data_IF_392857996172
#
_entry.id   IF_392857996172
#
_cell.length_a   1.000
_cell.length_b   1.000
_cell.length_c   1.000
_cell.angle_alpha   90.00
_cell.angle_beta   90.00
_cell.angle_gamma   90.00
#
_symmetry.space_group_name_H-M   'P 1'
#
loop_
_entity.id
_entity.type
_entity.pdbx_description
1 polymer ?
#
# COMPACT_ATOMS: atom_id res chain seq x y z
N UNK A 1 15.34 2.73 46.75
CA UNK A 1 13.97 2.41 45.97
C UNK A 1 14.05 1.99 44.61
N UNK A 2 14.32 0.68 45.11
CA UNK A 2 13.89 -0.56 44.04
C UNK A 2 12.53 -0.10 43.68
N UNK A 3 12.36 -0.32 42.29
CA UNK A 3 10.44 -0.47 41.74
C UNK A 3 10.07 -1.66 41.36
N UNK A 4 9.67 -2.36 41.82
CA UNK A 4 9.40 -3.69 41.90
C UNK A 4 8.25 -3.12 40.75
N UNK A 5 8.63 -3.86 39.52
CA UNK A 5 8.55 -4.25 38.31
C UNK A 5 7.79 -5.67 38.02
N UNK A 6 6.12 -5.30 38.67
CA UNK A 6 5.77 -7.14 38.58
C UNK A 6 5.82 -7.15 37.11
N UNK A 7 6.05 -8.90 37.44
CA UNK A 7 5.99 -8.96 35.47
C UNK A 7 4.98 -9.31 34.61
N UNK A 8 5.28 -8.73 33.66
CA UNK A 8 4.08 -8.47 32.51
C UNK A 8 3.66 -10.00 32.44
N UNK A 9 2.48 -9.81 32.51
CA UNK A 9 1.37 -10.78 32.56
C UNK A 9 1.84 -11.27 31.40
N UNK A 10 1.50 -12.27 30.56
CA UNK A 10 1.58 -13.08 29.64
C UNK A 10 0.39 -12.51 28.74
N UNK A 11 0.90 -12.81 26.85
CA UNK A 11 -0.57 -12.23 26.25
C UNK A 11 -2.06 -12.99 26.36
N UNK A 12 -2.89 -12.52 25.89
CA UNK A 12 -4.06 -13.48 26.19
C UNK A 12 -3.94 -14.72 25.55
N UNK A 13 -3.63 -14.86 24.83
CA UNK A 13 -3.67 -15.98 23.42
C UNK A 13 -2.80 -16.93 24.18
N UNK A 14 -1.82 -16.76 24.85
CA UNK A 14 -1.08 -17.49 25.77
C UNK A 14 -1.57 -18.14 26.80
N UNK A 15 -2.49 -17.20 28.06
CA UNK A 15 -3.31 -17.35 28.77
C UNK A 15 -4.33 -18.78 28.54
N UNK A 16 -5.01 -18.10 27.44
CA UNK A 16 -6.39 -19.02 26.78
C UNK A 16 -5.98 -20.33 26.61
N UNK A 17 -4.72 -20.82 25.86
CA UNK A 17 -4.01 -21.46 25.54
C UNK A 17 -3.91 -22.83 26.73
N UNK A 18 -3.31 -22.29 27.87
CA UNK A 18 -2.96 -22.67 28.74
C UNK A 18 -4.25 -23.31 29.67
N UNK A 19 -5.52 -23.45 29.68
CA UNK A 19 -6.61 -23.53 30.06
C UNK A 19 -7.02 -24.34 29.24
N UNK A 20 -8.14 -25.80 29.62
CA UNK A 20 -9.40 -26.35 28.96
C UNK A 20 -10.08 -25.69 28.49
N UNK A 21 -9.85 -25.77 26.90
CA UNK A 21 -11.10 -24.90 26.29
C UNK A 21 -11.87 -26.06 25.77
N UNK A 22 -13.54 -25.93 25.43
CA UNK A 22 -14.26 -26.61 24.72
C UNK A 22 -14.05 -26.66 23.36
N UNK A 23 -13.60 -27.83 22.65
CA UNK A 23 -13.45 -27.87 21.70
C UNK A 23 -14.48 -27.72 20.36
N UNK A 24 -16.17 -27.21 21.35
CA UNK A 24 -17.32 -26.80 20.38
C UNK A 24 -17.82 -27.81 19.17
N UNK A 25 -17.89 -29.14 19.84
CA UNK A 25 -18.50 -29.94 18.97
C UNK A 25 -19.68 -30.37 18.67
N UNK A 26 -20.48 -29.13 19.30
CA UNK A 26 -21.88 -28.93 19.41
C UNK A 26 -22.05 -27.72 17.88
N UNK A 27 -20.87 -27.30 17.35
CA UNK A 27 -20.97 -26.26 16.47
C UNK A 27 -21.02 -27.12 14.77
N UNK A 28 -21.81 -26.50 14.09
CA UNK A 28 -21.32 -27.16 12.72
C UNK A 28 -20.14 -26.78 12.32
N UNK A 29 -19.71 -25.23 12.97
CA UNK A 29 -18.46 -24.76 11.91
C UNK A 29 -17.21 -25.44 12.69
N UNK A 30 -17.28 -26.41 13.83
CA UNK A 30 -16.05 -27.30 14.58
C UNK A 30 -16.59 -28.36 14.22
N UNK A 31 -17.95 -29.09 14.16
CA UNK A 31 -18.15 -30.52 13.91
C UNK A 31 -17.69 -31.13 12.23
N UNK A 32 -18.26 -30.19 11.24
CA UNK A 32 -18.16 -30.20 9.78
C UNK A 32 -16.72 -29.88 9.30
N UNK A 33 -17.02 -28.96 9.39
CA UNK A 33 -15.55 -28.10 8.61
C UNK A 33 -14.52 -28.32 9.24
N UNK A 34 -13.27 -28.50 8.72
CA UNK A 34 -11.63 -28.65 8.73
C UNK A 34 -11.57 -27.55 9.17
N UNK A 35 -10.13 -27.34 9.68
CA UNK A 35 -9.24 -26.15 10.06
C UNK A 35 -9.40 -25.07 8.90
N UNK A 36 -8.30 -25.65 7.87
CA UNK A 36 -8.12 -24.76 6.60
C UNK A 36 -8.98 -24.20 6.19
N UNK A 37 -10.39 -24.45 5.90
CA UNK A 37 -12.06 -24.17 5.99
C UNK A 37 -12.02 -22.89 7.12
N UNK A 38 -12.21 -23.11 8.13
CA UNK A 38 -12.13 -22.69 9.25
C UNK A 38 -11.47 -21.31 8.82
N UNK A 39 -10.46 -21.51 9.00
CA UNK A 39 -9.19 -20.24 9.02
C UNK A 39 -9.43 -19.41 7.84
N UNK A 40 -10.24 -19.97 6.63
CA UNK A 40 -10.50 -18.73 5.52
C UNK A 40 -11.60 -18.04 6.14
N UNK A 41 -12.77 -19.08 6.24
CA UNK A 41 -13.86 -17.88 6.86
C UNK A 41 -13.41 -17.09 8.00
N UNK A 42 -12.52 -17.41 8.69
CA UNK A 42 -12.07 -16.14 10.01
C UNK A 42 -11.57 -15.51 9.04
N UNK A 43 -10.81 -15.71 8.58
CA UNK A 43 -9.66 -14.29 7.79
C UNK A 43 -11.09 -13.45 7.07
N UNK A 44 -11.83 -14.02 5.77
CA UNK A 44 -12.77 -13.13 5.43
C UNK A 44 -13.83 -12.29 6.47
N UNK A 45 -14.07 -13.05 7.75
CA UNK A 45 -15.37 -12.65 8.55
C UNK A 45 -13.71 -11.19 9.52
N UNK A 46 -12.77 -11.57 9.19
CA UNK A 46 -11.76 -10.35 10.46
C UNK A 46 -10.99 -9.40 9.25
N UNK A 47 -10.94 -9.77 8.36
CA UNK A 47 -11.02 -8.75 6.93
C UNK A 47 -11.50 -6.92 7.35
N UNK A 48 -10.52 -6.50 6.39
CA UNK A 48 -10.85 -4.65 6.75
C UNK A 48 -11.91 -4.40 6.23
N UNK A 49 -12.88 -3.71 5.93
CA UNK A 49 -13.79 -3.34 4.76
C UNK A 49 -13.97 -1.57 5.19
N UNK A 50 -14.27 -0.37 4.13
CA UNK A 50 -13.92 0.79 4.30
C UNK A 50 -15.53 0.93 5.26
N UNK A 51 -15.75 2.06 5.86
CA UNK A 51 -16.78 2.25 6.58
C UNK A 51 -17.77 3.11 5.71
N UNK A 52 -18.32 2.94 4.98
CA UNK A 52 -19.21 3.59 4.24
C UNK A 52 -19.83 4.62 4.60
N UNK A 53 -20.34 4.52 5.74
CA UNK A 53 -21.15 5.12 7.04
C UNK A 53 -20.47 6.57 7.46
N UNK A 54 -19.05 6.87 7.29
CA UNK A 54 -18.12 7.50 7.96
C UNK A 54 -17.61 8.08 6.92
N UNK A 55 -17.18 8.49 5.34
CA UNK A 55 -16.88 8.68 4.75
C UNK A 55 -15.95 9.76 5.09
N UNK A 56 -14.36 9.34 4.75
CA UNK A 56 -13.68 10.81 4.92
C UNK A 56 -14.08 12.26 4.37
N UNK A 57 -14.00 13.27 4.72
CA UNK A 57 -14.33 14.85 4.08
C UNK A 57 -13.98 15.01 2.79
N UNK A 58 -14.29 15.29 1.75
CA UNK A 58 -13.86 15.43 0.43
C UNK A 58 -13.12 16.16 0.41
N UNK A 59 -12.80 17.58 0.95
CA UNK A 59 -11.88 18.39 0.98
C UNK A 59 -10.34 18.19 1.92
N UNK A 60 -10.27 16.73 2.55
CA UNK A 60 -8.97 16.15 3.54
C UNK A 60 -8.26 16.02 2.81
N UNK A 61 -7.24 17.23 2.37
CA UNK A 61 -6.07 16.54 1.96
C UNK A 61 -5.03 15.43 2.29
N UNK A 62 -5.16 14.96 3.23
CA UNK A 62 -4.10 14.16 4.11
C UNK A 62 -5.08 12.59 3.72
N UNK A 63 -6.25 12.52 3.23
CA UNK A 63 -7.17 11.56 3.20
C UNK A 63 -6.25 10.63 2.08
N UNK A 64 -6.15 9.51 2.72
CA UNK A 64 -5.50 7.79 2.14
C UNK A 64 -6.33 8.00 0.76
N UNK A 65 -6.24 7.39 -0.66
CA UNK A 65 -6.29 6.79 -1.48
C UNK A 65 -8.00 5.95 -1.60
N UNK A 66 -8.65 6.01 -0.32
CA UNK A 66 -9.77 5.61 0.57
C UNK A 66 -10.25 6.30 0.59
N UNK A 67 -12.05 6.18 0.26
CA UNK A 67 -13.27 6.84 0.85
C UNK A 67 -13.40 6.97 1.66
N UNK A 68 -13.63 6.13 3.00
CA UNK A 68 -13.68 5.92 4.50
C UNK A 68 -12.73 5.39 5.18
N UNK A 69 -12.34 5.76 6.51
CA UNK A 69 -11.55 4.99 7.47
C UNK A 69 -12.17 3.12 7.43
N UNK A 70 -11.03 2.19 7.50
CA UNK A 70 -11.21 1.00 7.71
C UNK A 70 -11.38 0.66 8.86
N UNK A 71 -13.16 -0.15 9.35
CA UNK A 71 -13.25 -1.16 9.98
C UNK A 71 -12.47 -2.83 10.03
N UNK A 72 -13.06 -3.10 11.24
CA UNK A 72 -12.94 -4.98 11.65
C UNK A 72 -13.72 -5.24 12.15
N UNK A 73 -14.46 -6.44 12.06
CA UNK A 73 -15.20 -6.94 12.91
C UNK A 73 -14.41 -7.89 13.80
N UNK A 74 -14.18 -7.85 15.34
CA UNK A 74 -13.65 -8.31 15.88
C UNK A 74 -14.53 -9.26 16.69
N UNK A 75 -16.34 -9.20 16.37
CA UNK A 75 -17.11 -9.86 16.91
C UNK A 75 -16.81 -11.54 17.31
N UNK A 76 -16.46 -11.90 16.14
CA UNK A 76 -16.00 -13.89 15.97
C UNK A 76 -14.81 -13.95 16.83
N UNK A 77 -13.90 -13.14 16.80
CA UNK A 77 -12.76 -13.39 17.92
C UNK A 77 -13.46 -13.31 19.18
N UNK A 78 -14.30 -12.96 20.11
CA UNK A 78 -15.09 -12.35 20.95
C UNK A 78 -16.24 -13.69 21.25
N UNK A 79 -16.62 -14.34 20.56
CA UNK A 79 -17.59 -14.96 20.46
C UNK A 79 -17.20 -16.24 21.18
N UNK A 80 -16.34 -16.85 20.97
CA UNK A 80 -15.17 -18.16 22.04
C UNK A 80 -14.03 -18.47 22.00
N UNK A 81 -13.53 -19.21 22.90
CA UNK A 81 -12.29 -19.45 23.30
C UNK A 81 -11.59 -20.27 22.06
N UNK A 82 -12.48 -20.90 21.58
CA UNK A 82 -12.17 -21.95 20.46
C UNK A 82 -11.65 -21.14 18.98
N UNK A 83 -12.59 -19.99 18.75
CA UNK A 83 -12.45 -19.57 17.57
C UNK A 83 -11.09 -18.41 17.74
N UNK A 84 -11.43 -17.85 19.06
CA UNK A 84 -9.88 -16.85 19.60
C UNK A 84 -8.87 -17.98 19.67
N UNK A 85 -8.69 -19.21 19.73
CA UNK A 85 -7.63 -19.36 19.47
C UNK A 85 -6.61 -19.50 18.37
N UNK A 86 -7.79 -20.06 17.05
CA UNK A 86 -7.37 -20.21 15.83
C UNK A 86 -7.32 -18.99 15.02
N UNK A 87 -7.88 -18.25 15.58
CA UNK A 87 -7.96 -16.91 14.92
C UNK A 87 -7.36 -15.60 15.47
N UNK A 88 -6.77 -15.49 16.52
CA UNK A 88 -6.56 -14.06 17.36
C UNK A 88 -5.16 -13.41 16.22
N UNK A 89 -4.64 -14.36 15.43
CA UNK A 89 -3.40 -13.97 14.87
C UNK A 89 -4.08 -13.01 13.27
N UNK A 90 -5.40 -13.80 13.10
CA UNK A 90 -5.32 -13.31 11.42
C UNK A 90 -6.07 -11.73 11.24
N UNK A 91 -6.52 -11.02 12.10
CA UNK A 91 -6.19 -9.63 11.87
C UNK A 91 -5.33 -8.90 11.28
N UNK A 92 -3.98 -9.32 12.21
CA UNK A 92 -2.46 -8.70 11.69
C UNK A 92 -1.93 -9.29 10.53
N UNK A 93 -2.50 -10.15 9.79
CA UNK A 93 -1.93 -11.29 8.33
C UNK A 93 -3.35 -10.27 7.76
N UNK A 94 -4.61 -9.96 8.01
CA UNK A 94 -5.69 -9.67 6.53
C UNK A 94 -5.57 -7.80 6.53
N UNK A 95 -5.21 -7.29 7.58
CA UNK A 95 -5.44 -6.04 8.11
C UNK A 95 -4.00 -5.37 6.91
N UNK A 96 -3.97 -3.96 6.32
CA UNK A 96 -2.79 -3.27 5.62
C UNK A 96 -2.66 -2.45 6.96
N UNK A 97 -1.24 -2.74 6.93
CA UNK A 97 -0.57 -1.75 8.40
C UNK A 97 -0.32 -0.67 7.37
N UNK A 98 -0.58 0.61 7.50
CA UNK A 98 -0.12 1.51 6.82
C UNK A 98 1.03 2.72 7.82
N UNK A 99 1.85 3.08 7.18
CA UNK A 99 2.91 4.18 8.04
C UNK A 99 3.29 5.22 7.21
N UNK A 100 3.64 6.20 7.47
CA UNK A 100 3.81 7.34 6.81
C UNK A 100 5.38 7.73 7.32
N UNK A 101 6.77 8.44 6.00
CA UNK A 101 7.31 8.40 6.15
C UNK A 101 7.75 10.03 5.27
N UNK A 102 8.08 10.94 5.85
CA UNK A 102 8.58 12.32 5.32
C UNK A 102 9.71 12.96 5.62
N UNK A 103 10.15 13.64 4.58
CA UNK A 103 11.34 13.60 4.42
C UNK A 103 11.91 15.40 5.34
N UNK A 104 13.06 15.93 5.20
CA UNK A 104 13.21 17.06 6.32
C UNK A 104 12.86 18.05 5.61
N UNK A 105 12.61 18.21 4.10
CA UNK A 105 11.96 19.87 4.05
C UNK A 105 10.84 19.69 3.98
N UNK A 106 10.28 19.20 3.84
CA UNK A 106 8.95 19.46 4.14
C UNK A 106 8.70 19.57 5.56
N UNK A 107 9.30 18.95 6.16
CA UNK A 107 9.11 19.33 7.56
C UNK A 107 10.13 20.36 8.39
N UNK A 108 10.70 20.59 7.43
CA UNK A 108 11.57 22.38 7.77
C UNK A 108 10.75 23.39 7.49
N UNK A 109 9.97 23.42 6.99
CA UNK A 109 8.82 24.05 6.22
C UNK A 109 7.85 24.15 6.84
N UNK A 110 7.55 23.16 7.96
CA UNK A 110 6.18 23.01 8.69
C UNK A 110 6.39 23.29 10.17
N UNK A 111 7.45 22.67 10.47
CA UNK A 111 7.87 22.29 11.83
C UNK A 111 8.76 22.13 12.52
N UNK A 112 10.20 22.84 12.36
CA UNK A 112 11.14 22.43 12.69
C UNK A 112 11.65 21.95 13.86
N UNK A 113 11.28 21.18 15.15
CA UNK A 113 11.24 20.33 16.09
C UNK A 113 10.53 19.20 16.14
N UNK A 114 10.15 18.61 15.83
CA UNK A 114 9.12 17.77 15.66
C UNK A 114 9.24 16.31 14.81
N UNK A 115 9.76 16.36 14.22
CA UNK A 115 10.41 15.35 12.44
C UNK A 115 11.24 13.93 13.05
N UNK A 116 11.88 14.76 14.59
CA UNK A 116 13.04 13.66 15.24
C UNK A 116 11.82 12.22 16.09
N UNK A 117 10.88 13.34 16.39
CA UNK A 117 10.20 12.50 17.62
C UNK A 117 8.84 11.94 17.13
N UNK A 118 8.47 12.06 15.57
CA UNK A 118 7.41 11.48 15.04
C UNK A 118 7.98 10.27 14.64
N UNK A 119 9.07 10.00 13.87
CA UNK A 119 10.25 9.09 13.57
C UNK A 119 10.06 8.19 14.70
N UNK A 120 10.48 8.47 15.81
CA UNK A 120 10.95 8.31 16.76
C UNK A 120 9.19 7.12 17.49
N UNK A 121 8.06 7.58 17.34
CA UNK A 121 6.73 7.74 17.68
C UNK A 121 6.43 5.90 16.45
N UNK A 122 6.41 6.51 15.67
CA UNK A 122 6.31 5.46 14.11
C UNK A 122 7.34 3.56 14.69
N UNK A 123 8.25 3.87 14.77
CA UNK A 123 9.13 2.88 15.10
C UNK A 123 8.55 2.46 16.37
N UNK A 124 8.85 3.04 17.36
CA UNK A 124 8.21 2.58 18.56
C UNK A 124 6.81 1.76 18.48
N UNK A 125 5.84 2.01 17.66
CA UNK A 125 4.88 2.03 17.80
C UNK A 125 4.75 0.18 16.48
N UNK A 126 5.22 0.39 15.72
CA UNK A 126 5.60 -0.79 15.53
C UNK A 126 6.39 -1.78 15.82
N UNK A 127 7.60 -1.74 16.22
CA UNK A 127 8.35 -2.61 17.13
C UNK A 127 7.08 -3.05 18.49
N UNK A 128 6.69 -2.13 18.77
CA UNK A 128 5.47 -2.53 19.81
C UNK A 128 4.55 -3.77 19.50
N UNK A 129 4.22 -3.64 18.24
CA UNK A 129 3.24 -4.29 17.18
C UNK A 129 4.07 -5.57 16.93
N UNK A 130 5.26 -5.61 16.33
CA UNK A 130 6.11 -6.63 16.22
C UNK A 130 6.17 -7.27 17.45
N UNK A 131 6.52 -6.90 18.24
CA UNK A 131 6.94 -7.60 19.63
C UNK A 131 5.72 -8.39 20.13
N UNK A 132 4.92 -8.11 19.96
CA UNK A 132 3.45 -8.51 20.49
C UNK A 132 2.32 -9.51 19.61
N UNK A 133 3.58 -9.66 18.06
CA UNK A 133 3.22 -10.66 17.12
C UNK A 133 4.63 -11.83 17.29
N UNK A 134 5.69 -11.82 17.84
CA UNK A 134 6.52 -12.60 18.41
C UNK A 134 5.38 -13.73 18.73
N UNK A 135 5.75 -14.82 18.18
CA UNK A 135 5.35 -16.49 19.64
C UNK A 135 6.81 -16.86 19.67
N UNK A 136 6.71 -17.67 20.46
CA UNK A 136 7.95 -19.03 20.40
C UNK A 136 7.58 -20.08 19.53
N UNK A 137 9.05 -20.04 19.10
CA UNK A 137 8.51 -21.13 17.81
C UNK A 137 8.24 -20.78 16.23
N UNK A 138 7.76 -19.43 16.23
CA UNK A 138 7.67 -18.32 14.89
C UNK A 138 8.33 -17.74 15.01
N UNK A 139 9.65 -17.43 13.76
CA UNK A 139 10.40 -16.83 13.55
C UNK A 139 10.21 -15.41 12.98
N UNK A 140 9.18 -15.64 11.59
CA UNK A 140 8.57 -15.10 11.17
C UNK A 140 7.01 -14.19 12.00
N UNK A 141 6.72 -13.43 11.48
CA UNK A 141 5.70 -12.68 11.40
C UNK A 141 4.76 -12.29 10.21
N UNK A 142 3.78 -12.76 9.56
CA UNK A 142 3.76 -12.71 8.14
C UNK A 142 2.41 -11.60 8.27
N UNK A 143 2.78 -10.69 7.66
CA UNK A 143 2.13 -9.39 7.61
C UNK A 143 1.11 -9.27 6.29
N UNK A 144 -0.15 -9.01 6.28
CA UNK A 144 -0.82 -9.30 4.80
C UNK A 144 -0.04 -8.08 4.13
N UNK A 145 0.05 -7.17 4.13
CA UNK A 145 0.09 -5.51 3.08
C UNK A 145 0.73 -4.79 4.23
N UNK A 146 1.62 -4.07 3.69
CA UNK A 146 2.29 -3.11 4.55
C UNK A 146 2.37 -1.89 3.25
N UNK A 147 1.83 -0.34 3.42
CA UNK A 147 1.26 0.37 3.25
C UNK A 147 2.44 1.36 3.26
N UNK A 148 3.37 2.16 2.64
CA UNK A 148 4.22 3.37 3.80
C UNK A 148 3.49 4.62 2.53
N UNK A 149 3.16 5.78 2.81
CA UNK A 149 2.98 6.88 2.31
C UNK A 149 4.14 7.68 2.71
N UNK A 150 5.04 8.22 1.58
CA UNK A 150 6.28 8.73 1.44
C UNK A 150 6.41 10.11 0.71
N UNK A 151 7.03 11.19 1.37
CA UNK A 151 7.78 11.87 0.02
C UNK A 151 9.01 11.23 -0.56
N UNK A 152 9.36 11.95 -2.24
CA UNK A 152 10.39 11.19 -2.38
C UNK A 152 11.70 11.30 -1.54
N UNK A 153 11.84 12.29 -1.22
CA UNK A 153 12.80 12.70 -0.49
C UNK A 153 13.15 11.63 0.75
N UNK A 154 12.36 11.40 1.31
CA UNK A 154 12.51 10.17 2.65
C UNK A 154 12.60 8.95 2.03
N UNK A 155 12.58 8.69 0.93
CA UNK A 155 12.82 7.46 0.23
C UNK A 155 14.15 7.64 -0.49
N UNK A 156 14.59 8.48 -0.85
CA UNK A 156 16.07 8.78 -1.49
C UNK A 156 16.89 9.09 -0.01
N UNK A 157 16.36 9.37 0.94
CA UNK A 157 17.58 9.09 2.10
C UNK A 157 17.54 7.93 2.72
N UNK A 158 16.77 7.02 2.86
CA UNK A 158 16.90 5.96 3.12
C UNK A 158 15.69 5.35 4.26
N UNK A 159 15.16 6.55 4.37
CA UNK A 159 14.01 6.11 5.61
C UNK A 159 13.21 4.67 5.34
N UNK A 160 12.92 4.63 4.10
CA UNK A 160 12.21 2.71 3.35
C UNK A 160 12.95 2.21 4.06
N UNK A 161 14.24 2.15 3.65
CA UNK A 161 15.29 0.85 4.18
C UNK A 161 15.28 1.05 5.44
N UNK A 162 15.28 2.02 6.48
CA UNK A 162 15.01 1.70 8.17
C UNK A 162 14.26 1.03 8.54
N UNK A 163 12.98 1.33 7.34
CA UNK A 163 11.50 0.25 7.74
C UNK A 163 11.78 -1.08 7.51
N UNK A 164 11.94 -1.28 6.17
CA UNK A 164 11.91 -2.55 5.61
C UNK A 164 13.54 -3.45 6.05
N UNK A 165 14.32 -2.94 6.79
CA UNK A 165 15.22 -3.86 7.99
C UNK A 165 14.97 -3.50 9.39
N UNK A 166 13.50 -4.12 9.59
CA UNK A 166 13.13 -3.60 11.12
C UNK A 166 12.58 -5.29 11.13
N UNK A 167 13.62 -5.83 12.16
CA UNK A 167 13.47 -7.31 12.82
C UNK A 167 12.10 -7.97 12.71
N UNK A 168 11.57 -8.92 12.07
CA UNK A 168 10.34 -9.55 12.28
C UNK A 168 9.47 -8.89 10.98
N UNK A 169 9.91 -7.82 10.45
CA UNK A 169 8.75 -6.97 9.35
C UNK A 169 8.62 -8.11 8.12
N UNK A 170 7.69 -9.13 8.04
CA UNK A 170 7.66 -9.95 6.50
C UNK A 170 6.26 -9.25 6.03
N UNK A 171 6.17 -8.58 5.24
CA UNK A 171 5.27 -8.16 4.15
C UNK A 171 4.98 -9.05 3.28
N UNK A 172 3.89 -9.52 3.14
CA UNK A 172 3.64 -10.44 1.39
C UNK A 172 3.54 -9.50 0.06
N UNK A 173 2.59 -8.33 0.42
CA UNK A 173 2.64 -6.91 -0.12
C UNK A 173 2.81 -5.87 0.74
N UNK A 174 4.07 -5.33 -0.29
CA UNK A 174 4.36 -4.07 -0.17
C UNK A 174 3.67 -3.03 -0.39
N UNK A 175 3.42 -1.88 -0.45
CA UNK A 175 2.60 -0.78 -1.01
C UNK A 175 3.45 1.12 -1.01
N UNK A 176 4.50 1.36 -1.97
CA UNK A 176 4.88 2.85 -1.81
C UNK A 176 3.99 3.57 -2.41
N UNK A 177 3.44 4.76 -2.01
CA UNK A 177 2.50 5.30 -2.19
C UNK A 177 3.48 6.93 -2.09
N UNK A 178 3.46 7.76 -2.95
CA UNK A 178 4.01 8.84 -3.27
C UNK A 178 2.33 9.70 -3.84
N UNK A 179 2.21 10.44 -3.06
CA UNK A 179 0.75 11.82 -3.22
C UNK A 179 1.46 12.72 -3.77
N UNK A 180 0.62 13.41 -4.10
CA UNK A 180 1.10 14.85 -4.77
C UNK A 180 1.70 15.39 -4.57
N UNK A 181 1.36 16.13 -2.96
CA UNK A 181 2.02 16.81 -2.48
C UNK A 181 3.57 16.31 -1.27
N UNK A 182 3.90 14.85 -2.07
CA UNK A 182 4.96 14.33 -1.53
C UNK A 182 6.00 14.51 -2.97
N UNK A 183 5.71 15.19 -3.82
CA UNK A 183 6.70 15.54 -4.86
C UNK A 183 8.01 16.40 -4.58
N UNK A 184 9.01 16.56 -4.39
CA UNK A 184 10.15 17.65 -4.43
C UNK A 184 9.64 19.16 -5.11
N UNK A 185 9.19 19.95 -4.71
CA UNK A 185 8.72 20.99 -5.52
C UNK A 185 7.39 21.12 -6.06
N UNK A 186 6.86 20.31 -5.70
CA UNK A 186 4.94 20.27 -6.01
C UNK A 186 4.26 21.51 -6.14
N UNK A 187 4.53 22.63 -5.08
CA UNK A 187 4.15 23.64 -5.47
C UNK A 187 4.27 24.47 -6.53
N UNK A 188 5.41 24.11 -6.95
CA UNK A 188 5.93 25.42 -8.59
C UNK A 188 5.76 24.18 -9.75
N UNK A 189 5.29 23.49 -9.60
CA UNK A 189 5.09 22.66 -10.88
C UNK A 189 6.38 22.13 -11.37
N UNK A 190 7.36 21.49 -9.87
CA UNK A 190 8.90 21.40 -10.67
C UNK A 190 8.64 20.12 -11.66
N UNK A 191 9.30 19.41 -12.60
CA UNK A 191 9.64 18.28 -13.40
C UNK A 191 9.55 17.16 -12.09
N UNK A 192 8.76 16.06 -12.68
CA UNK A 192 8.48 15.02 -11.15
C UNK A 192 10.02 14.38 -11.08
N UNK A 193 10.33 13.52 -10.89
CA UNK A 193 12.21 13.04 -10.30
C UNK A 193 12.28 12.02 -9.42
N UNK A 194 13.12 10.89 -9.70
CA UNK A 194 13.98 10.35 -8.60
C UNK A 194 14.91 10.00 -8.74
N UNK A 195 16.04 10.11 -8.13
CA UNK A 195 17.34 9.58 -8.22
C UNK A 195 17.82 8.18 -8.21
N UNK A 196 16.60 7.21 -7.68
CA UNK A 196 16.39 5.89 -7.48
C UNK A 196 18.09 4.98 -6.89
N UNK A 197 18.84 5.83 -6.22
CA UNK A 197 19.74 5.25 -5.61
C UNK A 197 19.15 4.21 -4.22
N UNK A 198 18.07 4.77 -3.68
CA UNK A 198 17.35 3.66 -2.70
C UNK A 198 17.05 2.75 -3.29
N UNK A 199 16.38 2.40 -4.42
CA UNK A 199 16.22 0.63 -5.26
C UNK A 199 17.30 -0.19 -5.00
N UNK A 200 18.39 0.04 -5.15
CA UNK A 200 19.35 -0.57 -5.25
C UNK A 200 19.61 -1.12 -3.54
N UNK A 201 19.98 -0.16 -2.73
CA UNK A 201 19.52 -0.15 -1.41
C UNK A 201 18.74 -0.90 -0.72
N UNK A 202 17.16 -0.95 -1.21
CA UNK A 202 16.32 -1.55 -0.80
C UNK A 202 16.71 -2.90 -1.60
N UNK A 203 17.10 -3.18 -2.08
CA UNK A 203 17.51 -4.55 -3.18
C UNK A 203 18.55 -5.41 -2.02
N UNK A 204 17.92 -6.68 -1.30
CA UNK A 204 18.33 -7.55 -0.60
C UNK A 204 17.88 -7.44 0.94
N UNK A 205 17.02 -6.10 1.46
CA UNK A 205 16.52 -6.18 2.33
C UNK A 205 14.73 -6.57 2.57
N UNK A 206 14.52 -6.35 1.27
CA UNK A 206 12.83 -6.92 1.11
C UNK A 206 12.58 -8.38 1.35
N UNK A 207 11.86 -9.04 2.29
CA UNK A 207 11.42 -9.67 3.00
C UNK A 207 10.92 -10.78 1.52
N UNK A 208 11.51 -11.85 1.98
CA UNK A 208 11.36 -13.42 1.60
C UNK A 208 9.99 -13.66 1.40
N UNK A 209 9.04 -13.15 1.86
CA UNK A 209 7.22 -13.16 1.85
C UNK A 209 6.85 -12.49 0.68
N UNK A 210 7.82 -11.25 0.38
CA UNK A 210 6.88 -10.32 -0.23
C UNK A 210 6.88 -10.78 -1.91
N UNK A 211 5.48 -10.91 -2.15
CA UNK A 211 5.03 -11.52 -3.51
C UNK A 211 5.15 -10.47 -4.36
N UNK A 212 4.33 -9.12 -4.20
CA UNK A 212 3.86 -7.89 -4.81
C UNK A 212 4.65 -6.83 -4.40
N UNK A 213 5.08 -5.76 -4.99
CA UNK A 213 5.37 -4.47 -4.29
C UNK A 213 5.11 -3.55 -5.03
N UNK A 214 4.35 -2.85 -4.80
CA UNK A 214 3.25 -1.84 -5.67
C UNK A 214 4.13 -0.12 -5.71
N UNK A 215 4.60 0.42 -6.31
CA UNK A 215 4.55 1.69 -6.49
C UNK A 215 3.67 2.58 -7.00
N UNK A 216 2.86 3.31 -6.42
CA UNK A 216 1.35 4.17 -6.51
C UNK A 216 2.13 5.96 -6.61
N UNK A 217 1.83 6.22 -7.94
CA UNK A 217 2.37 7.35 -8.05
C UNK A 217 1.38 8.58 -8.78
N UNK A 218 1.02 9.45 -7.54
CA UNK A 218 -0.13 10.70 -7.82
C UNK A 218 0.35 11.85 -8.05
N UNK A 219 0.05 12.44 -9.36
CA UNK A 219 -0.20 13.42 -9.36
C UNK A 219 -1.47 14.73 -9.89
N UNK A 220 -1.63 15.55 -10.24
CA UNK A 220 -2.66 16.87 -10.45
C UNK A 220 -2.94 15.95 -12.13
N UNK A 221 -4.26 15.71 -12.72
CA UNK A 221 -4.49 15.67 -14.05
C UNK A 221 -3.72 16.00 -15.33
N UNK A 222 -3.27 17.40 -14.59
CA UNK A 222 -2.64 17.83 -15.86
C UNK A 222 -1.24 17.60 -16.39
N UNK A 223 -0.54 16.97 -14.90
CA UNK A 223 0.74 15.80 -14.85
C UNK A 223 0.45 14.50 -15.30
N UNK A 224 -0.18 14.05 -15.78
CA UNK A 224 -0.23 12.55 -16.20
C UNK A 224 0.59 12.43 -16.72
N UNK A 225 1.18 13.07 -18.25
CA UNK A 225 2.03 12.55 -19.23
C UNK A 225 3.49 12.67 -18.09
N UNK A 226 3.83 13.21 -16.87
CA UNK A 226 4.83 12.77 -16.32
C UNK A 226 4.94 12.00 -15.65
N UNK A 227 3.57 11.35 -15.02
CA UNK A 227 3.56 10.26 -14.14
C UNK A 227 3.77 8.86 -14.89
N UNK A 228 2.96 8.88 -16.24
CA UNK A 228 3.01 7.90 -17.39
C UNK A 228 4.38 7.63 -17.92
N UNK A 229 5.28 9.36 -18.21
CA UNK A 229 6.85 9.07 -18.05
C UNK A 229 7.41 8.24 -17.44
N UNK A 230 7.42 8.79 -16.44
CA UNK A 230 8.09 8.12 -14.91
C UNK A 230 7.63 6.50 -14.44
N UNK A 231 6.54 5.76 -14.89
CA UNK A 231 6.15 4.69 -14.78
C UNK A 231 6.76 3.64 -15.78
N UNK A 232 6.32 4.60 -16.94
CA UNK A 232 7.41 3.44 -18.11
C UNK A 232 8.32 3.12 -18.12
N UNK A 233 9.38 4.52 -17.50
CA UNK A 233 10.79 4.30 -17.28
C UNK A 233 11.05 3.46 -15.80
N UNK A 234 10.12 3.67 -14.73
CA UNK A 234 10.32 2.54 -13.43
C UNK A 234 9.77 0.88 -14.03
N UNK A 235 9.11 0.80 -14.96
CA UNK A 235 8.92 -0.80 -15.28
C UNK A 235 9.97 -1.26 -16.32
N UNK A 236 10.40 -0.21 -16.86
CA UNK A 236 11.40 -0.59 -17.82
C UNK A 236 13.17 -0.85 -17.25
N UNK A 237 13.23 -0.07 -16.39
CA UNK A 237 14.84 -0.26 -16.00
C UNK A 237 14.28 -0.11 -14.41
N UNK A 238 13.80 -0.57 -13.52
CA UNK A 238 13.94 -1.10 -12.29
C UNK A 238 14.17 -2.55 -11.99
N UNK A 239 13.58 -2.94 -10.96
CA UNK A 239 13.52 -4.27 -10.09
C UNK A 239 14.05 -4.62 -8.72
N UNK A 240 13.64 -5.27 -8.11
CA UNK A 240 13.52 -5.64 -6.61
C UNK A 240 13.96 -6.97 -6.29
N UNK A 241 15.63 -7.18 -5.89
CA UNK A 241 15.70 -8.34 -5.36
C UNK A 241 15.26 -8.59 -3.81
N UNK A 242 14.69 -9.20 -3.30
CA UNK A 242 14.08 -9.97 -1.94
C UNK A 242 15.70 -11.08 -1.40
N UNK A 243 15.29 -10.54 -0.18
CA UNK A 243 16.77 -11.15 0.51
C UNK A 243 17.00 -13.30 0.57
N UNK A 244 15.59 -13.52 -0.24
CA UNK A 244 16.37 -14.80 -0.96
C UNK A 244 17.11 -15.08 -2.19
N UNK A 245 17.27 -14.12 -3.34
CA UNK A 245 18.01 -13.85 -4.17
C UNK A 245 16.31 -14.03 -5.71
N UNK A 246 15.66 -14.29 -5.25
CA UNK A 246 14.53 -14.22 -6.13
C UNK A 246 13.94 -12.39 -6.40
N UNK A 247 13.63 -12.42 -7.74
CA UNK A 247 13.63 -10.79 -8.14
C UNK A 247 12.28 -10.64 -8.60
N UNK A 248 11.80 -9.03 -7.80
CA UNK A 248 10.22 -8.83 -8.74
C UNK A 248 10.73 -7.95 -9.45
N UNK A 249 9.56 -8.28 -11.07
CA UNK A 249 10.35 -7.37 -12.21
C UNK A 249 8.52 -6.52 -12.13
N UNK A 250 8.60 -5.48 -13.06
CA UNK A 250 7.63 -4.64 -13.58
C UNK A 250 6.75 -5.42 -14.81
N UNK A 251 5.49 -5.02 -15.51
CA UNK A 251 5.48 -5.30 -16.74
C UNK A 251 5.88 -4.28 -17.71
N UNK A 252 7.08 -4.43 -18.40
CA UNK A 252 7.48 -3.33 -19.13
C UNK A 252 6.44 -3.16 -19.88
N UNK A 253 5.75 -3.47 -20.48
CA UNK A 253 4.76 -3.09 -21.82
C UNK A 253 3.92 -2.42 -21.24
N UNK A 254 3.70 -1.89 -19.95
CA UNK A 254 2.46 -1.08 -19.36
C UNK A 254 1.13 -1.35 -19.43
N UNK A 255 1.04 -2.25 -20.14
CA UNK A 255 -0.03 -3.27 -20.07
C UNK A 255 -1.26 -3.75 -18.86
N UNK A 256 -0.32 -4.18 -17.72
CA UNK A 256 -0.52 -4.23 -16.39
C UNK A 256 -0.84 -3.18 -15.41
N UNK A 257 -0.17 -2.14 -15.94
CA UNK A 257 -0.81 -0.75 -15.15
C UNK A 257 -1.70 -0.49 -14.77
N UNK A 258 -2.12 -0.08 -13.22
CA UNK A 258 -3.44 -0.05 -12.46
C UNK A 258 -3.42 1.88 -12.78
N UNK A 259 -4.56 2.09 -13.09
CA UNK A 259 -4.63 3.55 -13.18
C UNK A 259 -6.36 3.69 -12.68
N UNK A 260 -6.30 4.85 -11.46
CA UNK A 260 -7.08 5.22 -10.67
C UNK A 260 -7.25 7.25 -10.53
N UNK A 261 -8.43 7.42 -10.70
CA UNK A 261 -8.73 9.21 -10.73
C UNK A 261 -9.33 9.20 -9.63
N UNK A 262 -9.16 10.64 -8.89
CA UNK A 262 -9.80 11.02 -7.47
C UNK A 262 -10.18 12.61 -7.54
N UNK A 263 -11.00 13.09 -7.09
CA UNK A 263 -11.89 14.11 -6.60
C UNK A 263 -10.74 14.82 -5.34
N UNK A 264 -9.99 15.60 -5.69
CA UNK A 264 -9.71 16.28 -4.06
C UNK A 264 -9.46 18.26 -3.99
N UNK A 265 -9.39 18.76 -2.64
CA UNK A 265 -9.23 20.03 -2.54
C UNK A 265 -8.01 20.50 -3.98
N UNK A 266 -8.45 21.64 -4.10
CA UNK A 266 -7.57 22.55 -5.71
C UNK A 266 -6.45 23.50 -4.29
N UNK A 267 -6.59 23.51 -3.24
CA UNK A 267 -5.63 24.49 -1.85
C UNK A 267 -5.88 24.06 -0.97
N UNK A 268 -4.61 24.17 -0.09
CA UNK A 268 -4.04 23.90 1.35
C UNK A 268 -3.69 25.15 2.10
N UNK A 269 -4.14 25.46 2.56
CA UNK A 269 -3.55 26.61 4.11
C UNK A 269 -3.24 28.14 3.23
N UNK A 270 -4.21 28.35 2.31
CA UNK A 270 -4.18 29.52 1.13
C UNK A 270 -3.44 29.30 -0.21
N UNK A 271 -2.48 28.04 0.23
CA UNK A 271 -1.74 28.34 -1.06
C UNK A 271 -3.07 27.37 -1.98
N UNK A 272 -2.99 27.67 -3.40
CA UNK A 272 -3.28 26.85 -4.69
C UNK A 272 -2.40 26.61 -6.01
N UNK A 273 -2.71 25.40 -5.99
CA UNK A 273 -1.61 24.94 -7.07
C UNK A 273 -2.39 24.19 -8.75
N UNK A 274 -3.03 24.58 -8.58
CA UNK A 274 -3.85 24.32 -10.09
C UNK A 274 -5.23 25.24 -10.14
N UNK A 275 -5.53 25.60 -11.04
CA UNK A 275 -6.69 26.41 -11.84
C UNK A 275 -7.90 25.07 -11.72
N UNK A 276 -9.30 25.62 -11.04
CA UNK A 276 -10.46 24.29 -11.24
C UNK A 276 -11.01 24.72 -12.25
N UNK A 277 -11.49 23.71 -13.12
CA UNK A 277 -11.58 23.89 -14.08
C UNK A 277 -13.55 24.05 -14.63
N UNK A 278 -13.83 23.77 -12.98
CA UNK A 278 -15.32 23.89 -13.10
C UNK A 278 -15.64 25.14 -12.03
N UNK A 279 -14.41 26.01 -11.44
CA UNK A 279 -15.02 27.07 -10.79
C UNK A 279 -15.05 26.79 -9.16
N UNK A 280 -15.08 25.55 -8.59
CA UNK A 280 -15.09 24.69 -7.67
C UNK A 280 -13.87 24.16 -7.18
N UNK A 281 -13.64 24.58 -6.01
CA UNK A 281 -12.05 24.20 -5.55
C UNK A 281 -11.96 23.28 -5.08
N UNK A 282 -11.70 22.26 -6.67
CA UNK A 282 -11.80 20.46 -6.96
C UNK A 282 -10.48 20.46 -8.14
N UNK A 283 -9.44 19.43 -7.50
CA UNK A 283 -8.89 19.15 -8.66
C UNK A 283 -9.26 17.91 -8.86
N UNK A 284 -8.99 17.39 -10.30
CA UNK A 284 -9.21 15.58 -10.62
C UNK A 284 -7.57 15.57 -10.08
N UNK A 285 -7.37 14.05 -9.45
CA UNK A 285 -5.51 13.56 -9.31
C UNK A 285 -5.90 12.19 -10.12
N UNK A 286 -4.78 11.99 -10.55
CA UNK A 286 -4.33 11.01 -11.20
C UNK A 286 -3.33 9.90 -11.03
N UNK A 287 -3.34 8.65 -10.33
CA UNK A 287 -2.52 7.77 -9.84
C UNK A 287 -2.33 6.57 -10.26
N UNK A 288 -1.06 5.92 -10.89
CA UNK A 288 -0.64 5.12 -11.89
C UNK A 288 0.11 4.54 -10.56
N UNK A 289 -0.08 3.33 -10.56
CA UNK A 289 0.78 2.06 -10.14
C UNK A 289 1.33 1.02 -10.67
N UNK A 290 2.45 0.66 -10.89
CA UNK A 290 3.59 0.05 -11.51
C UNK A 290 3.34 -1.20 -10.27
N UNK A 291 3.27 -2.32 -10.32
CA UNK A 291 3.51 -3.67 -9.93
C UNK A 291 4.81 -4.38 -9.93
N UNK A 292 5.24 -4.40 -8.89
CA UNK A 292 6.30 -5.76 -8.82
C UNK A 292 6.17 -6.98 -8.69
N UNK A 293 6.72 -7.97 -9.02
CA UNK A 293 5.94 -9.45 -9.18
C UNK A 293 6.68 -10.08 -9.71
N UNK A 294 7.26 -11.66 -9.18
CA UNK A 294 7.60 -12.79 -10.42
C UNK A 294 7.50 -12.86 -11.36
N UNK A 295 8.62 -13.12 -12.26
CA UNK A 295 8.78 -13.17 -13.93
C UNK A 295 7.36 -13.79 -14.32
N UNK A 296 7.06 -15.35 -13.76
CA UNK A 296 5.78 -15.71 -14.21
C UNK A 296 4.54 -15.54 -13.64
N UNK A 297 4.63 -14.42 -12.35
CA UNK A 297 3.21 -13.84 -12.14
C UNK A 297 2.40 -12.65 -13.39
N UNK A 298 3.92 -12.02 -13.61
CA UNK A 298 3.97 -11.13 -14.37
C UNK A 298 3.50 -11.29 -16.15
N UNK A 299 4.06 -12.66 -16.51
CA UNK A 299 3.88 -13.72 -17.84
C UNK A 299 2.15 -13.54 -17.79
N UNK A 300 1.96 -14.08 -16.16
CA UNK A 300 0.44 -15.26 -16.37
C UNK A 300 -0.77 -13.84 -16.29
N UNK A 301 -0.54 -12.86 -16.39
CA UNK A 301 -1.17 -11.70 -16.30
C UNK A 301 -0.86 -11.37 -17.75
N UNK A 302 -0.51 -11.93 -18.95
CA UNK A 302 -0.35 -10.95 -20.03
C UNK A 302 0.91 -10.13 -20.01
N UNK A 303 1.87 -9.68 -19.39
CA UNK A 303 2.57 -8.35 -19.23
C UNK A 303 3.72 -9.67 -19.91
N UNK A 304 4.72 -8.28 -19.80
CA UNK A 304 5.95 -8.50 -20.75
C UNK A 304 7.27 -8.23 -19.55
N UNK A 305 8.16 -8.92 -19.17
CA UNK A 305 9.45 -8.75 -18.39
C UNK A 305 10.21 -8.17 -19.63
N UNK A 306 11.12 -7.12 -18.90
CA UNK A 306 12.10 -6.57 -20.25
C UNK A 306 13.44 -7.62 -20.09
N UNK A 307 14.20 -8.08 -20.85
CA UNK A 307 15.54 -8.58 -21.56
C UNK A 307 16.29 -7.84 -20.83
N UNK A 308 16.55 -6.64 -21.04
CA UNK A 308 17.65 -5.98 -20.49
C UNK A 308 17.46 -5.44 -19.17
N UNK A 309 16.62 -5.63 -18.29
CA UNK A 309 16.41 -5.93 -16.88
C UNK A 309 16.85 -7.01 -16.70
N UNK A 310 16.32 -8.29 -17.11
CA UNK A 310 17.03 -9.46 -16.43
C UNK A 310 18.15 -9.50 -16.42
N UNK A 311 18.55 -8.92 -17.49
CA UNK A 311 20.40 -8.82 -17.25
C UNK A 311 21.44 -8.22 -16.66
N UNK A 312 20.22 -7.00 -16.80
CA UNK A 312 20.88 -5.89 -15.26
C UNK A 312 20.76 -6.60 -13.83
N UNK A 313 19.65 -7.30 -13.34
CA UNK A 313 19.26 -8.15 -12.31
C UNK A 313 20.34 -9.33 -12.30
N UNK A 314 20.97 -9.75 -13.29
CA UNK A 314 22.04 -10.73 -13.16
C UNK A 314 23.25 -10.04 -12.43
N UNK A 315 23.19 -8.43 -12.58
CA UNK A 315 24.38 -7.83 -12.13
C UNK A 315 24.31 -7.23 -10.94
N UNK A 316 25.35 -7.87 -9.71
CA UNK A 316 25.00 -7.12 -8.38
C UNK A 316 25.66 -5.67 -8.35
N UNK A 317 26.25 -4.92 -8.88
CA UNK A 317 26.81 -3.97 -9.11
C UNK A 317 25.62 -2.91 -10.24
N UNK A 318 24.89 -3.68 -10.97
CA UNK A 318 23.88 -2.68 -11.59
C UNK A 318 23.40 -1.35 -10.77
N UNK A 319 23.48 -0.31 -11.07
CA UNK A 319 22.89 1.34 -10.55
C UNK A 319 21.28 1.48 -11.24
N UNK A 320 20.26 1.48 -10.48
CA UNK A 320 19.35 1.58 -11.20
C UNK A 320 19.73 3.31 -11.81
N UNK A 321 18.87 3.64 -13.00
CA UNK A 321 19.26 5.17 -14.08
C UNK A 321 18.33 6.20 -12.90
N UNK A 322 18.83 7.23 -12.83
CA UNK A 322 17.28 7.95 -11.82
C UNK A 322 16.57 7.87 -12.80
N UNK A 323 15.19 8.61 -12.93
CA UNK A 323 14.40 8.74 -13.65
C UNK A 323 14.37 10.75 -13.53
N UNK A 324 14.47 11.74 -14.33
CA UNK A 324 14.16 13.03 -14.25
C UNK A 324 13.33 13.83 -15.20
N UNK A 325 12.03 14.03 -15.91
CA UNK A 325 11.01 14.18 -16.88
C UNK A 325 11.75 14.93 -17.69
N UNK A 326 12.39 15.97 -16.99
CA UNK A 326 13.17 17.51 -18.00
C UNK A 326 14.58 16.30 -18.81
N UNK A 327 15.07 15.34 -18.65
CA UNK A 327 15.91 14.42 -19.26
C UNK A 327 15.14 13.79 -20.47
N UNK A 328 13.95 13.91 -20.54
CA UNK A 328 13.47 12.57 -21.69
C UNK A 328 13.11 13.26 -22.72
N UNK A 329 13.41 13.40 -23.90
CA UNK A 329 13.13 13.96 -25.24
C UNK A 329 11.55 14.24 -25.28
N UNK A 330 10.96 15.14 -25.13
CA UNK A 330 9.62 15.55 -26.03
C UNK A 330 8.80 14.63 -25.73
N UNK A 331 7.39 14.94 -25.19
CA UNK A 331 6.42 13.86 -25.12
C UNK A 331 5.55 13.40 -26.12
N UNK A 332 5.59 14.28 -26.78
CA UNK A 332 4.80 14.38 -28.25
C UNK A 332 5.09 13.25 -28.91
N UNK A 333 5.44 12.12 -28.58
CA UNK A 333 5.97 10.56 -29.62
C UNK A 333 4.56 10.08 -29.23
N UNK A 334 3.89 9.49 -28.21
CA UNK A 334 3.41 8.71 -27.18
C UNK A 334 1.53 8.75 -27.39
N UNK A 335 1.30 9.54 -28.15
CA UNK A 335 -0.28 9.07 -28.02
C UNK A 335 -0.73 8.26 -28.59
N UNK A 336 -0.12 6.47 -28.18
CA UNK A 336 -0.43 5.27 -28.40
C UNK A 336 -0.71 4.49 -27.19
N UNK A 337 -1.42 4.47 -25.94
CA UNK A 337 -1.97 3.98 -24.95
C UNK A 337 -3.33 3.27 -25.51
N UNK A 338 -3.82 1.89 -26.27
CA UNK A 338 -5.01 2.29 -25.76
C UNK A 338 -6.11 2.33 -25.62
N UNK A 339 -6.83 3.21 -26.11
CA UNK A 339 -7.76 3.58 -25.61
C UNK A 339 -9.39 2.11 -25.22
N UNK A 340 -9.04 1.92 -24.21
CA UNK A 340 -9.87 0.79 -23.70
C UNK A 340 -11.06 1.61 -23.92
N UNK A 341 -12.24 1.45 -24.95
CA UNK A 341 -13.33 1.76 -25.19
C UNK A 341 -14.62 1.52 -24.33
N UNK A 342 -14.47 2.96 -23.51
CA UNK A 342 -15.63 3.00 -22.67
C UNK A 342 -17.00 3.50 -23.09
N UNK A 343 -17.77 2.00 -24.12
CA UNK A 343 -18.48 2.18 -24.83
C UNK A 343 -19.48 0.82 -24.49
N UNK A 344 -19.77 0.44 -22.71
CA UNK A 344 -21.01 0.10 -22.56
C UNK A 344 -21.78 1.41 -21.51
N UNK A 345 -22.35 2.20 -22.98
CA UNK A 345 -23.39 2.51 -21.96
C UNK A 345 -24.35 1.33 -21.38
N UNK A 346 -24.42 1.28 -20.15
CA UNK A 346 -25.41 0.80 -19.38
C UNK A 346 -26.88 1.78 -19.35
N UNK A 347 -27.51 1.26 -20.32
CA UNK A 347 -29.16 1.59 -20.65
C UNK A 347 -29.38 1.28 -19.24
N UNK A 348 -29.68 2.26 -18.52
CA UNK A 348 -30.16 2.17 -16.99
C UNK A 348 -31.72 3.17 -17.58
N UNK A 349 -32.39 1.87 -18.21
CA UNK A 349 -33.95 2.14 -18.35
C UNK A 349 -34.17 2.09 -16.98
N UNK A 350 -35.19 2.98 -15.95
CA UNK A 350 -35.84 2.85 -15.27
C UNK A 350 -36.94 1.45 -14.86
N UNK A 351 -37.23 1.24 -14.41
CA UNK A 351 -38.61 0.14 -14.41
C UNK A 351 -39.81 0.90 -14.58
N UNK A 352 -40.27 0.01 -15.82
CA UNK A 352 -42.02 0.74 -16.57
C UNK A 352 -42.72 1.01 -15.33
N UNK A 353 -43.50 1.73 -15.11
CA UNK A 353 -44.80 1.42 -14.26
C UNK A 353 -45.83 1.31 -15.54
N UNK A 354 -46.31 0.26 -15.25
CA UNK A 354 -47.35 -0.44 -16.12
C UNK A 354 -48.96 0.47 -15.57
N UNK A 355 -49.61 0.48 -16.61
CA UNK A 355 -50.94 1.55 -16.06
C UNK A 355 -51.86 0.20 -15.80
N UNK A 356 -52.44 0.89 -14.89
CA UNK A 356 -53.66 -0.02 -14.46
C UNK A 356 -54.85 0.58 -15.37
N UNK A 357 -55.56 -1.21 -15.15
CA UNK A 357 -56.69 -0.75 -15.85
C UNK A 357 -57.86 -0.06 -15.45
N UNK A 358 -58.68 0.79 -16.54
CA UNK A 358 -59.61 1.20 -15.99
C UNK A 358 -60.80 0.38 -15.43
N UNK A 359 -61.73 1.18 -14.94
CA UNK A 359 -62.79 0.45 -13.70
C UNK A 359 -63.61 -0.41 -14.83
#
# INVERSE_FOLDING_TARGET
MESNQEPAQPPLHQRIASQQVDAQKGSPLFSRLPPEIRSRIFAFAVAEYEDVNNPYPIDDMWKPPRSAPRKICLQLLLACRAVYLEAWFLPFQTIEQSIRITGGHVFAILTAFEFPLLWARTIQNLNKLLARLKQPGRAKVDIGSLRVYATVEAVEVGLLLQVLKMPGLHPQRLILSIGHDEWPGWEWELPLCFEAGWVKQISNVISSSTQEFNIELEAVEQQKNQINVIGKHIAKHWFFRRSDGNVLYADASGKCFQVSHRVGPSSWTNIRWAVDVDGVEKIKYYTLTVSFESECSVKAKGGMVSEATKKNAANPLYEHPPVRVEDIPDPDFWDQTPTVSSEEELNLTGPQVLPLPPS
#
